data_IF_525597041577
#
_entry.id   IF_525597041577
#
_cell.length_a   1.000
_cell.length_b   1.000
_cell.length_c   1.000
_cell.angle_alpha   90.00
_cell.angle_beta   90.00
_cell.angle_gamma   90.00
#
_symmetry.space_group_name_H-M   'P 1'
#
loop_
_entity.id
_entity.type
_entity.pdbx_description
1 polymer ?
#
# COMPACT_ATOMS: atom_id res chain seq x y z
N UNK A 1 -10.15 -19.18 45.00
CA UNK A 1 -9.95 -18.81 44.26
C UNK A 1 -9.60 -19.55 42.75
N UNK A 2 -9.94 -18.25 41.89
CA UNK A 2 -9.80 -18.63 40.39
C UNK A 2 -11.45 -19.23 40.10
N UNK A 3 -12.34 -17.60 39.67
CA UNK A 3 -13.27 -17.90 38.92
C UNK A 3 -12.75 -18.30 37.69
N UNK A 4 -13.89 -19.05 36.67
CA UNK A 4 -13.73 -18.61 35.37
C UNK A 4 -14.26 -17.45 34.73
N UNK A 5 -12.79 -16.94 33.68
CA UNK A 5 -13.73 -16.23 33.06
C UNK A 5 -13.91 -16.83 31.66
N UNK A 6 -14.95 -17.03 31.40
CA UNK A 6 -15.84 -17.87 29.81
C UNK A 6 -14.74 -16.41 28.54
N UNK A 7 -14.39 -17.80 28.13
CA UNK A 7 -13.73 -17.37 26.42
C UNK A 7 -14.82 -16.58 25.26
N UNK A 8 -15.79 -16.38 25.99
CA UNK A 8 -16.78 -15.57 24.48
C UNK A 8 -16.99 -14.16 25.21
N UNK A 9 -16.08 -13.63 25.02
CA UNK A 9 -16.46 -11.74 25.45
C UNK A 9 -16.11 -11.52 23.96
N UNK A 10 -17.14 -11.28 23.53
CA UNK A 10 -17.44 -10.51 21.98
C UNK A 10 -17.52 -8.99 22.38
N UNK A 11 -16.19 -8.23 21.86
CA UNK A 11 -15.97 -7.01 22.07
C UNK A 11 -17.03 -6.55 21.03
N UNK A 12 -17.44 -5.35 21.48
CA UNK A 12 -19.11 -4.82 21.21
C UNK A 12 -18.25 -3.75 19.97
N UNK A 13 -18.89 -4.01 18.85
CA UNK A 13 -18.57 -2.86 17.40
C UNK A 13 -17.66 -1.39 18.17
N UNK A 14 -16.48 -1.22 17.39
CA UNK A 14 -15.63 0.25 17.99
C UNK A 14 -15.15 0.59 16.80
N UNK A 15 -16.10 1.30 15.76
CA UNK A 15 -15.94 1.76 14.56
C UNK A 15 -15.05 2.69 14.93
N UNK A 16 -13.42 3.00 14.51
CA UNK A 16 -12.20 3.75 15.21
C UNK A 16 -11.23 3.22 16.03
N UNK A 17 -10.50 2.00 15.66
CA UNK A 17 -9.49 1.32 16.38
C UNK A 17 -7.95 2.58 15.74
N UNK A 18 -7.81 3.66 16.22
CA UNK A 18 -7.23 4.54 16.56
C UNK A 18 -6.18 3.82 17.82
N UNK A 19 -4.76 4.00 17.64
CA UNK A 19 -4.03 3.17 18.27
C UNK A 19 -3.19 4.67 19.00
N UNK A 20 -3.94 4.07 20.48
CA UNK A 20 -3.44 5.78 21.32
C UNK A 20 -1.74 5.22 21.80
N UNK A 21 -0.78 4.49 21.51
CA UNK A 21 0.42 4.07 22.41
C UNK A 21 1.67 4.43 21.14
N UNK A 22 1.41 5.28 20.37
CA UNK A 22 2.87 6.03 19.69
C UNK A 22 3.74 5.02 19.14
N UNK A 23 3.64 4.07 18.63
CA UNK A 23 4.28 3.48 17.51
C UNK A 23 4.75 4.05 16.97
N UNK A 24 5.01 5.49 16.22
CA UNK A 24 5.21 6.14 15.00
C UNK A 24 6.28 5.66 14.58
N UNK A 25 6.69 4.87 14.06
CA UNK A 25 8.05 4.30 13.15
C UNK A 25 7.55 4.40 11.48
N UNK A 26 6.20 4.45 11.11
CA UNK A 26 5.51 4.71 9.64
C UNK A 26 5.68 6.18 9.39
N UNK A 27 6.28 6.68 8.31
CA UNK A 27 6.31 7.99 7.91
C UNK A 27 4.35 8.45 8.07
N UNK A 28 4.69 10.01 8.39
CA UNK A 28 3.46 10.35 8.36
C UNK A 28 3.34 11.27 8.12
N UNK A 29 3.58 11.56 6.50
CA UNK A 29 4.19 12.16 4.98
C UNK A 29 4.98 11.20 3.90
N UNK A 30 3.82 11.44 2.98
CA UNK A 30 4.68 11.11 1.50
C UNK A 30 5.26 11.85 0.94
N UNK A 31 6.63 12.15 0.59
CA UNK A 31 7.41 12.62 -0.44
C UNK A 31 7.16 12.19 -1.73
N UNK A 32 6.83 13.11 -2.38
CA UNK A 32 6.58 12.84 -4.31
C UNK A 32 8.17 13.42 -4.47
N UNK A 33 9.19 12.82 -4.33
CA UNK A 33 10.39 13.50 -5.06
C UNK A 33 10.32 13.46 -6.47
N UNK A 34 11.49 14.25 -7.01
CA UNK A 34 11.25 14.04 -8.08
C UNK A 34 11.88 13.23 -9.18
N UNK A 35 13.27 12.39 -8.45
CA UNK A 35 13.18 11.38 -8.60
C UNK A 35 12.45 9.96 -8.17
N UNK A 36 11.91 10.46 -7.00
CA UNK A 36 10.69 8.93 -6.75
C UNK A 36 9.53 8.77 -8.30
N UNK A 37 9.07 10.40 -8.13
CA UNK A 37 8.40 10.04 -9.20
C UNK A 37 9.18 9.70 -10.69
N UNK A 38 10.16 10.29 -11.32
CA UNK A 38 10.38 9.97 -12.48
C UNK A 38 10.80 8.38 -12.26
N UNK A 39 11.03 7.89 -11.46
CA UNK A 39 11.13 6.39 -11.18
C UNK A 39 9.77 5.66 -11.94
N UNK A 40 9.13 5.71 -10.89
CA UNK A 40 7.22 5.39 -10.97
C UNK A 40 7.30 5.48 -12.59
N UNK A 41 7.34 6.48 -12.83
CA UNK A 41 6.93 6.82 -14.66
C UNK A 41 7.90 6.06 -15.52
N UNK A 42 9.02 5.62 -15.03
CA UNK A 42 9.79 4.99 -16.00
C UNK A 42 9.36 3.74 -16.03
N UNK A 43 9.29 3.22 -14.95
CA UNK A 43 9.13 2.11 -14.81
C UNK A 43 7.80 1.04 -15.28
N UNK A 44 6.73 2.10 -14.95
CA UNK A 44 5.18 1.77 -14.70
C UNK A 44 4.39 2.64 -15.48
N UNK A 45 4.75 3.74 -16.14
CA UNK A 45 4.16 4.55 -16.82
C UNK A 45 4.43 4.42 -18.41
N UNK A 46 3.48 4.25 -19.47
CA UNK A 46 3.47 4.03 -20.74
C UNK A 46 4.28 2.48 -20.96
N UNK A 47 4.35 2.11 -22.39
CA UNK A 47 5.53 0.68 -23.01
C UNK A 47 6.32 1.41 -23.36
N UNK A 48 7.54 1.08 -22.25
CA UNK A 48 9.12 1.43 -23.02
C UNK A 48 9.76 -0.34 -22.67
N UNK A 49 10.57 -0.35 -23.75
CA UNK A 49 11.50 -0.68 -23.54
C UNK A 49 12.38 -1.47 -22.73
N UNK A 50 12.33 -2.87 -22.25
CA UNK A 50 12.77 -3.98 -21.13
C UNK A 50 12.28 -3.43 -20.04
N UNK A 51 10.67 -2.91 -19.90
CA UNK A 51 9.85 -3.18 -18.76
C UNK A 51 8.46 -3.28 -19.13
N UNK A 52 8.22 -4.52 -20.21
CA UNK A 52 6.87 -4.68 -20.82
C UNK A 52 6.43 -5.63 -19.72
N UNK A 53 7.26 -6.74 -19.22
CA UNK A 53 6.91 -7.34 -18.21
C UNK A 53 6.34 -6.77 -16.88
N UNK A 54 5.96 -5.47 -16.54
CA UNK A 54 5.42 -4.63 -15.47
C UNK A 54 4.10 -4.17 -16.07
N UNK A 55 3.13 -4.19 -14.37
CA UNK A 55 2.06 -3.74 -14.60
C UNK A 55 2.63 -2.27 -14.65
N UNK A 56 1.29 -1.66 -15.73
CA UNK A 56 1.33 -0.32 -16.06
C UNK A 56 0.36 0.26 -15.33
N UNK A 57 0.41 1.78 -14.80
CA UNK A 57 -0.84 3.17 -14.51
C UNK A 57 -1.65 3.36 -16.04
N UNK A 58 -2.68 3.39 -15.88
CA UNK A 58 -3.90 3.76 -16.90
C UNK A 58 -3.88 4.92 -16.50
N UNK A 59 -3.71 5.76 -15.52
CA UNK A 59 -4.22 7.00 -15.06
C UNK A 59 -3.30 7.91 -15.52
N UNK A 60 -3.55 9.15 -15.56
CA UNK A 60 -2.89 10.14 -15.77
C UNK A 60 -1.93 10.50 -14.72
N UNK A 61 -0.55 11.67 -15.24
CA UNK A 61 0.28 11.50 -14.26
C UNK A 61 -0.44 12.60 -12.73
N UNK A 62 -1.60 13.43 -12.96
CA UNK A 62 -2.30 14.12 -11.79
C UNK A 62 -3.00 12.97 -11.44
N UNK A 63 -3.59 12.13 -11.39
CA UNK A 63 -4.74 11.23 -10.91
C UNK A 63 -3.62 9.84 -10.38
N UNK A 64 -2.43 9.52 -11.04
CA UNK A 64 -1.24 8.80 -10.54
C UNK A 64 -1.18 8.93 -9.04
N UNK A 65 -0.64 10.66 -9.34
CA UNK A 65 -0.22 11.20 -8.08
C UNK A 65 -0.98 10.92 -6.94
N UNK A 66 -2.80 11.55 -7.10
CA UNK A 66 -3.34 11.78 -6.17
C UNK A 66 -4.11 10.49 -5.67
N UNK A 67 -4.00 8.79 -6.54
CA UNK A 67 -3.78 7.84 -6.24
C UNK A 67 -3.14 7.06 -5.24
N UNK A 68 -1.66 7.63 -5.43
CA UNK A 68 -0.25 7.36 -4.84
C UNK A 68 -0.57 7.32 -3.31
N UNK A 69 -1.30 9.43 -3.16
CA UNK A 69 -1.19 9.91 -2.07
C UNK A 69 -2.59 8.92 -1.12
N UNK A 70 -3.35 8.96 -1.61
CA UNK A 70 -4.50 8.27 -1.11
C UNK A 70 -4.44 6.33 -0.80
N UNK A 71 -3.58 5.91 -1.46
CA UNK A 71 -2.98 4.65 -0.72
C UNK A 71 -2.49 4.87 0.26
N UNK A 72 -1.83 5.84 0.62
CA UNK A 72 -0.67 6.00 1.93
C UNK A 72 -1.41 6.44 3.16
N UNK A 73 -2.63 7.44 2.71
CA UNK A 73 -3.39 7.65 3.88
C UNK A 73 -4.24 7.29 4.38
N UNK A 74 -4.72 6.19 3.54
CA UNK A 74 -6.19 5.46 3.67
C UNK A 74 -5.73 4.40 3.00
N UNK A 75 -4.33 3.28 3.37
CA UNK A 75 -4.37 2.10 3.48
C UNK A 75 -5.35 0.70 3.86
N UNK A 76 -5.10 -0.38 2.96
CA UNK A 76 -5.89 -1.82 3.63
C UNK A 76 -4.83 -2.31 4.20
N UNK A 77 -3.69 -2.35 4.02
CA UNK A 77 -2.43 -3.07 4.53
C UNK A 77 -1.02 -2.09 4.54
N UNK A 78 -0.30 -1.87 5.99
CA UNK A 78 1.00 -1.64 5.69
C UNK A 78 1.60 -2.89 6.00
N UNK A 79 2.54 -2.73 5.58
CA UNK A 79 3.91 -3.99 6.14
C UNK A 79 5.39 -2.95 5.87
N UNK A 80 6.35 -3.85 7.04
CA UNK A 80 7.46 -3.22 6.81
C UNK A 80 8.21 -3.98 6.63
N UNK A 81 9.31 -3.68 5.15
CA UNK A 81 10.31 -4.97 4.62
C UNK A 81 11.76 -4.65 5.41
N UNK A 82 12.15 -4.65 5.59
CA UNK A 82 13.43 -4.04 6.55
C UNK A 82 13.06 -2.50 6.87
N UNK A 83 14.27 -1.56 6.29
CA UNK A 83 13.94 -0.02 6.71
C UNK A 83 12.61 0.68 5.71
N UNK A 84 12.29 0.05 4.86
CA UNK A 84 11.04 0.30 4.35
C UNK A 84 9.56 0.13 4.39
N UNK A 85 8.50 0.71 4.22
CA UNK A 85 7.15 0.74 4.66
C UNK A 85 6.02 0.43 2.85
N UNK A 86 5.19 -0.42 3.39
CA UNK A 86 4.99 -0.78 2.01
C UNK A 86 3.21 -0.71 2.69
N UNK A 87 2.76 -0.25 1.80
CA UNK A 87 1.11 0.63 1.78
C UNK A 87 0.36 -0.15 0.31
N UNK A 88 -0.39 -0.51 0.92
CA UNK A 88 -1.40 -1.38 -0.06
C UNK A 88 -2.90 -1.28 0.12
N UNK A 89 -3.69 -1.34 -1.46
CA UNK A 89 -5.12 -0.70 -1.20
C UNK A 89 -5.59 -0.97 -2.26
N UNK A 90 -7.14 -1.66 -1.70
CA UNK A 90 -7.75 -1.92 -3.74
C UNK A 90 -8.60 -1.03 -3.43
N UNK A 91 -9.01 -0.90 -4.45
CA UNK A 91 -10.09 0.27 -4.93
C UNK A 91 -11.31 -0.15 -6.25
N UNK A 92 -12.36 -1.08 -4.95
CA UNK A 92 -13.22 -1.53 -5.99
C UNK A 92 -13.76 -1.22 -6.61
N UNK A 93 -14.17 0.05 -7.49
CA UNK A 93 -14.81 1.39 -8.01
C UNK A 93 -13.63 1.94 -9.42
N UNK A 94 -12.51 1.10 -8.87
CA UNK A 94 -12.13 1.75 -10.17
C UNK A 94 -10.66 1.13 -9.91
N UNK A 95 -10.33 1.18 -11.79
CA UNK A 95 -9.22 0.29 -12.53
C UNK A 95 -8.16 1.73 -12.17
N UNK A 96 -7.04 1.19 -11.77
CA UNK A 96 -5.60 1.77 -11.62
C UNK A 96 -4.63 1.26 -13.02
N UNK A 97 -4.62 0.48 -13.41
CA UNK A 97 -3.54 -0.36 -13.95
C UNK A 97 -4.47 -1.09 -14.91
N UNK A 98 -3.14 -1.70 -15.85
CA UNK A 98 -2.94 -3.07 -16.47
C UNK A 98 -1.86 -4.21 -16.27
N UNK A 99 -1.80 -5.25 -16.07
CA UNK A 99 -0.75 -6.37 -16.66
C UNK A 99 -0.44 -6.02 -18.16
N UNK A 100 0.71 -7.01 -18.32
CA UNK A 100 0.89 -6.64 -19.61
C UNK A 100 0.37 -7.64 -20.75
N UNK A 101 -0.32 -9.03 -19.75
CA UNK A 101 -1.31 -9.29 -20.32
C UNK A 101 -2.74 -8.68 -20.74
N UNK A 102 -2.62 -7.01 -20.42
CA UNK A 102 -3.80 -6.60 -20.51
C UNK A 102 -5.31 -6.48 -18.92
N UNK A 103 -4.80 -7.45 -18.08
CA UNK A 103 -5.54 -7.93 -17.17
C UNK A 103 -5.98 -6.39 -16.74
N UNK A 104 -6.76 -5.86 -15.76
CA UNK A 104 -8.14 -4.48 -15.67
C UNK A 104 -6.97 -4.60 -14.40
N UNK A 105 -6.18 -3.82 -13.21
CA UNK A 105 -5.93 -3.98 -11.88
C UNK A 105 -6.88 -2.99 -11.11
N UNK A 106 -7.41 -3.38 -10.23
CA UNK A 106 -7.82 -2.15 -9.24
C UNK A 106 -7.39 -2.32 -7.42
N UNK A 107 -5.94 -2.88 -7.35
CA UNK A 107 -4.98 -2.64 -6.22
C UNK A 107 -4.13 -1.78 -6.54
N UNK A 108 -3.50 -0.86 -5.70
CA UNK A 108 -2.22 -0.66 -5.97
C UNK A 108 -1.22 -0.53 -4.60
N UNK A 109 0.29 -0.43 -5.24
CA UNK A 109 1.08 -0.70 -3.93
C UNK A 109 1.88 0.68 -3.91
N UNK A 110 2.01 0.86 -2.54
CA UNK A 110 3.22 2.45 -2.71
C UNK A 110 4.04 1.65 -1.59
N UNK A 111 5.47 1.66 -2.16
CA UNK A 111 6.85 1.64 -1.13
C UNK A 111 7.51 2.94 -0.99
N UNK A 112 7.73 2.80 0.72
CA UNK A 112 7.96 4.45 0.87
C UNK A 112 9.30 4.29 2.02
N UNK A 113 10.43 4.84 1.68
CA UNK A 113 11.54 4.88 3.24
C UNK A 113 11.58 5.25 4.00
N UNK A 114 11.59 5.24 5.51
CA UNK A 114 11.33 5.88 7.24
C UNK A 114 10.93 7.34 6.87
N UNK A 115 12.25 8.24 5.58
CA UNK A 115 11.84 9.09 6.02
C UNK A 115 10.45 9.68 4.74
N UNK A 116 9.96 9.07 4.76
CA UNK A 116 8.53 9.76 3.88
C UNK A 116 8.94 9.29 2.01
N UNK A 117 10.25 9.60 1.66
CA UNK A 117 10.09 9.50 0.07
C UNK A 117 9.88 8.28 -0.81
N UNK A 118 9.44 8.73 -1.78
CA UNK A 118 8.25 7.45 -2.20
C UNK A 118 9.76 6.55 -3.29
N UNK A 119 10.24 5.22 -3.04
CA UNK A 119 11.07 4.59 -3.55
C UNK A 119 9.84 3.96 -4.75
N UNK A 120 8.92 3.33 -5.04
CA UNK A 120 7.83 3.33 -6.02
C UNK A 120 6.87 2.97 -5.74
N UNK A 121 6.09 3.29 -6.73
CA UNK A 121 4.28 2.35 -6.65
C UNK A 121 3.63 2.51 -7.78
N UNK A 122 3.21 1.13 -7.97
CA UNK A 122 2.28 0.26 -9.23
C UNK A 122 1.18 -0.53 -8.56
N UNK A 123 0.15 -0.29 -10.27
CA UNK A 123 -0.67 -0.78 -9.65
C UNK A 123 -0.95 -2.75 -9.94
N UNK A 124 -1.08 -3.55 -8.96
CA UNK A 124 -0.85 -4.88 -8.64
C UNK A 124 -2.24 -5.67 -8.71
N UNK A 125 -1.98 -6.97 -9.02
CA UNK A 125 -3.27 -7.91 -9.29
C UNK A 125 -3.67 -8.45 -7.81
N UNK A 126 -2.31 -8.76 -6.69
CA UNK A 126 -2.47 -9.47 -5.65
C UNK A 126 -1.60 -8.65 -4.77
N UNK A 127 -1.97 -8.64 -3.35
CA UNK A 127 -1.25 -7.82 -2.31
C UNK A 127 0.16 -8.67 -2.40
N UNK A 128 1.25 -8.14 -1.63
CA UNK A 128 2.58 -8.75 -1.89
C UNK A 128 2.12 -10.11 -0.54
N UNK A 129 3.13 -10.79 -1.26
CA UNK A 129 2.95 -12.23 -0.08
C UNK A 129 4.07 -11.60 1.15
N UNK A 130 3.39 -12.18 2.64
CA UNK A 130 4.70 -11.58 3.84
C UNK A 130 5.59 -12.79 3.31
N UNK A 131 6.62 -12.06 3.60
CA UNK A 131 7.90 -13.17 3.83
C UNK A 131 8.44 -13.40 5.38
N UNK A 132 8.47 -13.87 5.85
CA UNK A 132 9.08 -14.66 7.20
C UNK A 132 9.63 -13.31 8.00
N UNK A 133 10.70 -12.37 7.69
CA UNK A 133 11.20 -10.88 7.96
C UNK A 133 10.38 -10.03 7.16
N UNK A 134 8.93 -10.03 6.90
CA UNK A 134 8.22 -8.89 7.10
C UNK A 134 7.35 -8.75 8.42
N UNK A 135 7.30 -7.14 8.65
CA UNK A 135 6.75 -7.05 10.02
C UNK A 135 4.99 -6.52 9.45
N UNK A 136 3.87 -6.96 9.95
CA UNK A 136 2.51 -6.68 9.74
C UNK A 136 2.43 -5.25 10.52
N UNK A 137 2.14 -4.01 10.23
CA UNK A 137 1.97 -3.41 11.03
C UNK A 137 0.58 -2.81 11.03
N UNK A 138 -0.06 -3.06 9.60
CA UNK A 138 -1.61 -2.65 10.09
C UNK A 138 -2.32 -3.93 8.71
N UNK A 139 -3.46 -3.97 8.73
CA UNK A 139 -4.08 -4.92 8.20
C UNK A 139 -5.88 -4.42 8.32
N UNK A 140 -6.75 -4.22 7.50
CA UNK A 140 -8.13 -3.82 7.60
C UNK A 140 -8.36 -4.95 7.54
N UNK A 141 -9.44 -5.00 8.97
CA UNK A 141 -10.42 -6.88 8.75
C UNK A 141 -11.23 -7.14 7.64
N UNK A 142 -11.57 -6.91 7.03
CA UNK A 142 -12.44 -7.13 6.09
C UNK A 142 -14.03 -7.26 6.20
#
# INVERSE_FOLDING_TARGET
MLSDFNQYQYAPNGLTWIDPWGWSCTPNKINLTKAGVKHVKNRHVGNKIGWEHKSKWTLNNAEMKSTVRDVFRKPDRITKDGDRFIYEKTMPNKIVGVTPEGTNLNKARVVVESNGDLVTAFPQEVFKDMKSTDILIFSKQR
#
